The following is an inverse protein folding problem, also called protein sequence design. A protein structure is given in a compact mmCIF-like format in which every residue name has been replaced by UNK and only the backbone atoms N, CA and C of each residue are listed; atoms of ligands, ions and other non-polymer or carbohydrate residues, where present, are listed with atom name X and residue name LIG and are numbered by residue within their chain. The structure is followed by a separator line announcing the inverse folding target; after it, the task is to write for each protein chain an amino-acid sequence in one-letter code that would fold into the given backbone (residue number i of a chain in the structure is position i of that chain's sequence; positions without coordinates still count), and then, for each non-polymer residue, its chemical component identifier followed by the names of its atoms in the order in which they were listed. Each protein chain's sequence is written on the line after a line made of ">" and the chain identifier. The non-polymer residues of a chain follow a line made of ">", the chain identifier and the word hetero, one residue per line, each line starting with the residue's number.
data_IF_555185912757
#
_entry.id   IF_555185912757
#
_cell.length_a   1.000
_cell.length_b   1.000
_cell.length_c   1.000
_cell.angle_alpha   90.00
_cell.angle_beta   90.00
_cell.angle_gamma   90.00
#
_symmetry.space_group_name_H-M   'P 1'
#
loop_
_entity.id
_entity.type
_entity.pdbx_description
1 polymer ?
#
# COMPACT_ATOMS: atom_id res chain seq x y z
N UNK A 1 28.05 15.30 27.32
CA UNK A 1 27.18 14.69 27.31
C UNK A 1 25.43 15.14 27.02
N UNK A 2 25.31 15.91 27.23
CA UNK A 2 23.61 16.70 26.45
C UNK A 2 23.66 16.64 25.18
N UNK A 3 24.67 17.08 23.94
CA UNK A 3 24.91 17.53 22.97
C UNK A 3 25.00 16.48 21.66
N UNK A 4 25.38 15.05 22.74
CA UNK A 4 25.65 13.62 21.86
C UNK A 4 23.96 13.20 22.33
N UNK A 5 23.56 13.24 23.35
CA UNK A 5 22.30 12.89 23.21
C UNK A 5 21.31 13.84 22.36
N UNK A 6 20.91 14.93 21.97
CA UNK A 6 20.66 15.35 21.32
C UNK A 6 20.84 15.29 19.71
N UNK A 7 21.66 15.03 19.51
CA UNK A 7 22.12 14.55 18.37
C UNK A 7 22.11 13.08 18.05
N UNK A 8 21.32 12.10 18.74
CA UNK A 8 20.78 10.92 18.87
C UNK A 8 19.54 10.92 18.43
N UNK A 9 19.34 12.03 19.70
CA UNK A 9 17.40 12.18 19.89
C UNK A 9 17.26 12.69 17.90
N UNK A 10 17.93 13.59 17.39
CA UNK A 10 17.89 14.35 16.00
C UNK A 10 17.39 13.05 14.65
N UNK A 11 18.27 12.20 15.36
CA UNK A 11 18.62 10.86 13.84
C UNK A 11 17.18 10.32 14.22
N UNK A 12 17.43 9.77 15.88
CA UNK A 12 16.07 8.71 15.59
C UNK A 12 14.93 9.33 15.30
N UNK A 13 14.31 10.54 16.08
CA UNK A 13 12.86 10.69 15.65
C UNK A 13 12.23 10.61 14.34
N UNK A 14 12.99 11.39 13.08
CA UNK A 14 11.99 11.06 11.50
C UNK A 14 11.95 9.54 11.28
N UNK A 15 12.91 8.56 11.67
CA UNK A 15 13.04 7.30 11.85
C UNK A 15 11.34 6.96 12.03
N UNK A 16 10.91 7.04 13.50
CA UNK A 16 10.08 6.66 14.41
C UNK A 16 8.55 7.10 13.37
N UNK A 17 8.56 8.49 12.91
CA UNK A 17 7.62 9.42 12.07
C UNK A 17 7.30 8.75 10.76
N UNK A 18 8.16 7.45 10.21
CA UNK A 18 8.23 6.49 9.21
C UNK A 18 6.67 6.28 9.47
N UNK A 19 5.11 6.43 9.35
CA UNK A 19 4.51 5.88 9.06
C UNK A 19 4.04 5.76 7.94
N UNK A 20 4.12 4.23 8.10
CA UNK A 20 3.88 3.54 6.26
C UNK A 20 3.17 4.49 6.00
N UNK A 21 2.77 4.44 4.38
CA UNK A 21 1.97 5.07 3.47
C UNK A 21 0.53 3.58 4.08
N UNK A 22 -0.28 4.51 4.26
CA UNK A 22 -1.36 3.93 4.32
C UNK A 22 -2.40 3.16 3.23
N UNK A 23 -1.72 2.15 3.88
CA UNK A 23 -2.28 1.42 2.75
C UNK A 23 -3.89 0.70 2.02
N UNK A 24 -4.47 1.09 1.19
CA UNK A 24 -5.52 1.13 0.89
C UNK A 24 -6.33 -0.22 1.58
N UNK A 25 -7.32 -0.22 2.31
CA UNK A 25 -7.47 -2.20 2.89
C UNK A 25 -9.41 -1.67 2.01
N UNK A 26 -9.51 -3.16 2.25
CA UNK A 26 -10.80 -3.29 1.45
C UNK A 26 -11.05 -4.30 1.69
N UNK A 27 -12.86 -5.02 1.73
CA UNK A 27 -13.30 -5.98 2.57
C UNK A 27 -13.39 -7.31 1.20
N UNK A 28 -13.54 -6.16 0.08
CA UNK A 28 -13.44 -7.10 -1.22
C UNK A 28 -12.34 -8.84 -1.30
N UNK A 29 -12.54 -9.55 -1.19
CA UNK A 29 -11.40 -10.92 -1.32
C UNK A 29 -10.78 -10.30 -2.09
N UNK A 30 -11.11 -10.57 -3.61
CA UNK A 30 -10.22 -10.34 -4.42
C UNK A 30 -10.48 -8.70 -5.14
N UNK A 31 -8.95 -7.52 -5.29
CA UNK A 31 -8.91 -6.75 -5.74
C UNK A 31 -7.37 -6.57 -6.47
N UNK A 32 -8.08 -5.50 -7.73
CA UNK A 32 -6.55 -4.89 -8.43
C UNK A 32 -6.77 -3.45 -8.17
N UNK A 33 -5.76 -2.15 -7.92
CA UNK A 33 -6.47 -1.21 -8.29
C UNK A 33 -4.77 -0.46 -9.06
N UNK A 34 -5.32 -0.32 -10.36
CA UNK A 34 -4.04 0.20 -11.37
C UNK A 34 -4.03 1.52 -11.94
N UNK A 35 -3.24 2.33 -12.08
CA UNK A 35 -3.13 3.64 -12.17
C UNK A 35 -3.19 3.64 -13.78
N UNK A 36 -3.91 4.29 -14.51
CA UNK A 36 -5.12 3.74 -15.79
C UNK A 36 -3.58 4.81 -17.00
N UNK A 37 -2.78 5.80 -16.49
CA UNK A 37 -1.82 6.10 -17.57
C UNK A 37 -0.67 5.56 -17.71
N UNK A 38 -0.11 4.97 -16.25
CA UNK A 38 1.24 4.61 -16.07
C UNK A 38 1.35 2.53 -16.02
N UNK A 39 0.05 2.38 -15.69
CA UNK A 39 -0.37 0.43 -15.29
C UNK A 39 0.14 0.26 -13.94
N UNK A 40 0.54 1.33 -12.64
CA UNK A 40 1.47 1.30 -11.84
C UNK A 40 0.35 0.49 -11.41
N UNK A 41 0.52 -0.35 -10.44
CA UNK A 41 -0.68 -1.15 -9.46
C UNK A 41 0.11 -0.49 -8.28
N UNK A 42 -1.23 -0.08 -7.45
CA UNK A 42 -1.70 0.72 -6.43
C UNK A 42 -2.29 -0.44 -5.49
N UNK A 43 -2.51 -0.99 -5.51
CA UNK A 43 -3.33 -1.78 -4.90
C UNK A 43 -3.06 -3.57 -5.55
N UNK A 44 -3.07 -4.64 -4.79
CA UNK A 44 -3.02 -5.92 -5.44
C UNK A 44 -3.57 -6.74 -4.21
N UNK A 45 -4.72 -7.42 -4.37
CA UNK A 45 -5.56 -8.51 -2.95
C UNK A 45 -5.57 -9.31 -4.24
N UNK A 46 -5.20 -10.73 -4.08
CA UNK A 46 -5.62 -12.04 -4.07
C UNK A 46 -6.16 -11.61 -5.70
N UNK A 47 -5.19 -11.13 -6.83
CA UNK A 47 -5.95 -10.55 -8.09
C UNK A 47 -5.48 -11.78 -9.16
N UNK A 48 -4.41 -12.68 -8.87
CA UNK A 48 -4.34 -13.59 -9.61
C UNK A 48 -5.10 -14.99 -9.29
N UNK A 49 -5.51 -14.92 -7.93
CA UNK A 49 -6.40 -15.98 -7.43
C UNK A 49 -7.77 -16.07 -8.23
N UNK A 50 -8.07 -17.33 -8.87
CA UNK A 50 -9.67 -17.72 -10.18
C UNK A 50 -10.12 -17.31 -9.20
N UNK A 51 -11.36 -16.65 -9.40
CA UNK A 51 -12.73 -16.68 -8.92
C UNK A 51 -13.75 -16.65 -9.99
N UNK A 52 -14.89 -16.89 -10.11
CA UNK A 52 -15.93 -16.99 -10.70
C UNK A 52 -16.37 -15.66 -11.29
N UNK A 53 -16.42 -14.87 -12.47
CA UNK A 53 -16.74 -13.80 -12.46
C UNK A 53 -18.06 -12.86 -12.52
N UNK A 54 -19.11 -13.78 -12.48
CA UNK A 54 -20.17 -13.60 -12.57
C UNK A 54 -20.65 -12.30 -13.65
N UNK A 55 -21.00 -11.44 -13.10
CA UNK A 55 -21.50 -10.31 -13.97
C UNK A 55 -20.12 -9.36 -14.58
N UNK A 56 -18.78 -9.64 -14.26
CA UNK A 56 -17.66 -9.07 -15.06
C UNK A 56 -17.49 -9.91 -16.11
N UNK A 57 -18.14 -10.96 -16.64
CA UNK A 57 -17.99 -11.78 -17.86
C UNK A 57 -18.53 -11.15 -19.34
N UNK A 58 -19.45 -9.89 -18.82
CA UNK A 58 -19.50 -9.04 -19.92
C UNK A 58 -19.02 -7.94 -20.13
N UNK A 59 -17.58 -7.92 -19.80
CA UNK A 59 -16.52 -6.85 -20.21
C UNK A 59 -16.22 -7.43 -21.11
N UNK A 60 -15.90 -8.81 -21.72
CA UNK A 60 -15.59 -9.08 -22.74
C UNK A 60 -16.19 -8.94 -23.89
#
# INVERSE_FOLDING_TARGET
>A
MRHLFSLLMLVLLPVALSSGVLAFETAALQAILIDSATGTVLLEKDSDVPAPPASLSKLM
#
